data_IF_572975316056
#
_entry.id   IF_572975316056
#
_cell.length_a   1.000
_cell.length_b   1.000
_cell.length_c   1.000
_cell.angle_alpha   90.00
_cell.angle_beta   90.00
_cell.angle_gamma   90.00
#
_symmetry.space_group_name_H-M   'P 1'
#
loop_
_entity.id
_entity.type
_entity.pdbx_description
1 polymer ?
#
# COMPACT_ATOMS: atom_id res chain seq x y z
N UNK A 1 -34.27 12.85 12.07
CA UNK A 1 -33.55 11.75 11.64
C UNK A 1 -32.36 12.57 11.38
N UNK A 2 -31.24 12.38 11.31
CA UNK A 2 -30.32 12.31 10.55
C UNK A 2 -29.24 11.79 11.41
N UNK A 3 -28.26 10.39 10.77
CA UNK A 3 -27.58 9.87 11.81
C UNK A 3 -25.67 10.22 11.98
N UNK A 4 -25.73 9.96 13.21
CA UNK A 4 -24.69 10.15 13.80
C UNK A 4 -23.28 9.95 12.50
N UNK A 5 -22.56 11.29 12.99
CA UNK A 5 -21.35 11.42 12.00
C UNK A 5 -20.28 10.11 13.27
N UNK A 6 -20.34 9.29 13.17
CA UNK A 6 -19.46 8.41 13.96
C UNK A 6 -18.12 8.70 13.19
N UNK A 7 -16.86 9.81 13.49
CA UNK A 7 -15.99 10.02 13.29
C UNK A 7 -14.82 8.23 13.72
N UNK A 8 -14.60 7.88 13.23
CA UNK A 8 -13.56 6.97 13.63
C UNK A 8 -12.13 7.00 14.01
N UNK A 9 -11.77 7.58 15.27
CA UNK A 9 -10.83 7.89 15.79
C UNK A 9 -9.56 6.89 15.43
N UNK A 10 -8.46 7.64 15.32
CA UNK A 10 -6.88 6.97 14.41
C UNK A 10 -6.37 6.14 15.23
N UNK A 11 -6.68 6.30 16.55
CA UNK A 11 -6.43 4.97 18.24
C UNK A 11 -6.69 3.95 17.48
N UNK A 12 -8.07 3.56 16.54
CA UNK A 12 -8.80 2.34 17.12
C UNK A 12 -8.33 1.76 16.06
N UNK A 13 -7.69 1.97 14.58
CA UNK A 13 -7.53 1.50 13.88
C UNK A 13 -6.88 -0.25 13.41
N UNK A 14 -7.35 -0.86 13.04
CA UNK A 14 -6.64 -1.83 12.55
C UNK A 14 -5.02 -2.24 12.23
N UNK A 15 -4.52 -3.03 13.00
CA UNK A 15 -2.66 -2.71 12.68
C UNK A 15 -2.56 -2.98 11.01
N UNK A 16 -3.33 -3.70 9.95
CA UNK A 16 -2.96 -3.75 8.98
C UNK A 16 -3.81 -2.56 8.09
N UNK A 17 -4.30 -1.80 8.61
CA UNK A 17 -5.06 -0.37 7.80
C UNK A 17 -3.72 0.51 8.10
N UNK A 18 -3.00 0.42 9.33
CA UNK A 18 -2.00 1.32 9.47
C UNK A 18 -0.51 1.14 9.41
N UNK A 19 -0.61 -0.36 8.73
CA UNK A 19 0.77 -0.87 7.38
C UNK A 19 0.50 -0.27 6.08
N UNK A 20 -0.90 -0.18 5.85
CA UNK A 20 -0.98 0.07 4.31
C UNK A 20 -1.05 1.40 4.26
N UNK A 21 -1.59 2.30 4.90
CA UNK A 21 -1.32 3.80 5.14
C UNK A 21 0.15 4.10 5.49
N UNK A 22 1.19 3.80 5.44
CA UNK A 22 2.47 3.65 5.72
C UNK A 22 3.19 3.24 4.32
N UNK A 23 3.08 1.75 3.96
CA UNK A 23 3.08 2.02 2.59
C UNK A 23 2.79 2.48 1.36
N UNK A 24 1.51 3.25 1.38
CA UNK A 24 0.75 4.54 -0.01
C UNK A 24 1.52 5.37 0.36
N UNK A 25 2.01 6.35 1.76
CA UNK A 25 2.82 7.26 2.08
C UNK A 25 4.29 7.06 1.56
N UNK A 26 5.02 6.07 1.57
CA UNK A 26 6.55 5.44 1.56
C UNK A 26 6.15 5.77 -0.23
N UNK A 27 5.27 4.81 -0.88
CA UNK A 27 5.23 4.95 -2.14
C UNK A 27 5.06 5.97 -3.04
N UNK A 28 3.96 7.20 -2.30
CA UNK A 28 3.84 8.03 -2.92
C UNK A 28 5.20 9.42 -2.97
N UNK A 29 5.64 8.98 -2.04
CA UNK A 29 7.23 9.67 -1.44
C UNK A 29 8.37 9.76 -2.38
N UNK A 30 8.43 8.36 -2.46
CA UNK A 30 9.47 7.41 -3.68
C UNK A 30 8.99 8.44 -5.22
N UNK A 31 7.73 8.27 -5.52
CA UNK A 31 7.34 8.64 -6.43
C UNK A 31 7.13 9.99 -6.42
N UNK A 32 7.12 11.50 -5.73
CA UNK A 32 7.26 12.44 -5.32
C UNK A 32 8.65 12.83 -5.57
N UNK A 33 9.84 12.33 -4.93
CA UNK A 33 10.63 12.90 -4.81
C UNK A 33 11.45 12.28 -6.04
N UNK A 34 11.45 11.61 -7.43
CA UNK A 34 11.97 10.85 -7.97
C UNK A 34 11.32 11.99 -9.60
N UNK A 35 9.81 12.40 -9.52
CA UNK A 35 9.19 12.99 -10.44
C UNK A 35 9.48 14.73 -10.80
N UNK A 36 9.09 15.00 -9.30
CA UNK A 36 9.19 16.37 -8.60
C UNK A 36 10.26 16.89 -8.13
N UNK A 37 11.53 16.23 -8.13
CA UNK A 37 12.71 16.60 -7.24
C UNK A 37 12.32 17.14 -5.95
N UNK A 38 11.24 16.78 -5.09
CA UNK A 38 10.52 17.57 -3.96
C UNK A 38 11.73 16.64 -2.74
N UNK A 39 12.61 17.04 -2.18
CA UNK A 39 13.01 16.48 -1.69
C UNK A 39 13.12 16.28 -0.39
N UNK A 40 11.84 17.32 0.33
CA UNK A 40 11.61 17.77 1.64
C UNK A 40 9.92 17.57 2.07
N UNK A 41 9.29 18.21 0.95
CA UNK A 41 8.07 17.81 1.23
C UNK A 41 7.18 17.31 0.00
N UNK A 42 5.61 16.91 -0.05
CA UNK A 42 5.54 16.11 -1.00
C UNK A 42 4.57 17.97 -1.73
N UNK A 43 4.82 17.34 -2.88
CA UNK A 43 3.97 17.86 -4.06
C UNK A 43 2.50 18.16 -3.71
N UNK A 44 1.82 19.19 -4.21
CA UNK A 44 0.40 19.32 -3.79
C UNK A 44 -0.58 18.25 -4.41
N UNK A 45 -0.18 17.55 -5.73
CA UNK A 45 -0.98 16.86 -6.25
C UNK A 45 -0.28 15.15 -5.39
N UNK A 46 0.80 14.85 -5.01
CA UNK A 46 1.02 13.59 -4.42
C UNK A 46 0.61 13.87 -3.06
N UNK A 47 0.25 15.21 -1.83
CA UNK A 47 -0.29 15.35 -1.04
C UNK A 47 -2.23 14.87 -1.10
N UNK A 48 -2.64 15.43 -2.06
CA UNK A 48 -3.93 14.66 -2.62
C UNK A 48 -4.08 13.36 -3.00
N UNK A 49 -3.45 12.93 -3.29
CA UNK A 49 -3.24 11.38 -3.54
C UNK A 49 -3.12 10.58 -1.93
N UNK A 50 -2.42 11.07 -1.33
CA UNK A 50 -1.91 10.93 -0.30
C UNK A 50 -3.19 11.11 1.02
N UNK A 51 -3.89 12.01 1.21
CA UNK A 51 -5.04 12.28 1.81
C UNK A 51 -6.30 11.45 1.33
N UNK A 52 -6.53 11.42 0.01
CA UNK A 52 -7.44 10.79 -0.44
C UNK A 52 -7.43 9.15 -0.64
N UNK A 53 -6.14 8.54 -0.30
CA UNK A 53 -6.00 6.72 0.17
C UNK A 53 -6.76 7.19 1.49
N UNK A 54 -5.31 8.29 2.44
CA UNK A 54 -5.81 7.80 3.55
C UNK A 54 -7.09 7.63 4.47
N UNK A 55 -8.00 8.40 3.98
CA UNK A 55 -9.55 8.67 4.04
C UNK A 55 -10.30 7.36 3.14
N UNK A 56 -9.88 6.73 2.40
CA UNK A 56 -10.44 5.69 2.04
C UNK A 56 -10.03 4.48 2.82
N UNK A 57 -9.00 4.55 3.44
CA UNK A 57 -8.42 3.20 4.43
C UNK A 57 -9.28 3.14 5.72
N UNK A 58 -9.57 4.46 6.07
CA UNK A 58 -10.29 4.94 7.56
C UNK A 58 -11.86 4.22 7.36
N UNK A 59 -12.50 4.44 5.79
CA UNK A 59 -13.24 4.10 5.44
C UNK A 59 -13.43 2.64 5.22
N UNK A 60 -12.27 2.40 4.95
CA UNK A 60 -12.98 1.08 4.35
C UNK A 60 -13.60 -0.44 5.26
N UNK A 61 -14.62 -1.20 4.56
CA UNK A 61 -15.57 -1.53 4.56
C UNK A 61 -14.79 -3.01 5.27
N UNK A 62 -13.91 -3.23 5.14
CA UNK A 62 -13.18 -4.67 5.07
C UNK A 62 -12.12 -4.71 6.80
N UNK A 63 -12.15 -3.59 7.03
CA UNK A 63 -10.88 -2.94 8.24
C UNK A 63 -9.71 -4.21 8.71
N UNK A 64 -9.99 -4.83 9.31
CA UNK A 64 -9.17 -6.09 10.24
C UNK A 64 -8.95 -7.42 8.79
N UNK A 65 -10.31 -7.42 8.28
CA UNK A 65 -10.22 -8.10 7.12
C UNK A 65 -10.08 -8.09 6.07
N UNK A 66 -9.23 -7.15 5.82
CA UNK A 66 -8.68 -6.15 4.21
C UNK A 66 -7.68 -7.04 3.88
N UNK A 67 -8.05 -7.48 2.64
CA UNK A 67 -7.05 -8.40 1.58
C UNK A 67 -5.67 -6.66 1.36
N UNK A 68 -4.96 -7.93 0.57
CA UNK A 68 -3.76 -6.67 -0.18
C UNK A 68 -4.78 -5.89 -1.01
N UNK A 69 -4.30 -4.63 -1.10
CA UNK A 69 -4.90 -3.42 -1.97
C UNK A 69 -5.12 -4.52 -3.38
N UNK A 70 -3.73 -4.52 -3.91
CA UNK A 70 -4.55 -5.45 -5.51
C UNK A 70 -5.51 -6.84 -5.70
N UNK A 71 -5.62 -7.56 -4.15
CA UNK A 71 -6.69 -8.36 -4.70
C UNK A 71 -8.27 -7.96 -4.50
N UNK A 72 -8.28 -6.65 -3.74
CA UNK A 72 -8.94 -6.26 -3.12
C UNK A 72 -10.33 -5.87 -4.42
N UNK A 73 -11.40 -7.27 -4.17
CA UNK A 73 -12.67 -6.98 -5.05
C UNK A 73 -13.90 -5.61 -4.88
N UNK A 74 -13.17 -4.48 -3.84
CA UNK A 74 -14.36 -3.16 -4.44
C UNK A 74 -13.21 -1.95 -5.35
N UNK A 75 -13.52 -1.50 -5.77
CA UNK A 75 -13.57 -0.61 -6.46
C UNK A 75 -13.76 1.18 -5.51
N UNK A 76 -12.18 0.93 -4.99
CA UNK A 76 -11.40 1.76 -3.98
C UNK A 76 -11.53 3.68 -4.54
N UNK A 77 -10.74 3.33 -5.47
CA UNK A 77 -10.44 4.35 -5.81
C UNK A 77 -11.25 5.10 -7.37
N UNK A 78 -11.46 6.44 -7.33
CA UNK A 78 -12.20 7.18 -8.51
C UNK A 78 -11.30 7.14 -9.98
N UNK A 79 -12.02 7.25 -10.55
CA UNK A 79 -11.45 7.14 -11.76
C UNK A 79 -9.91 7.96 -12.00
N UNK A 80 -10.47 8.80 -11.91
CA UNK A 80 -9.54 10.28 -12.14
C UNK A 80 -8.42 10.22 -11.31
N UNK A 81 -7.87 9.34 -9.98
CA UNK A 81 -6.79 9.20 -9.14
C UNK A 81 -6.71 7.39 -9.16
N UNK A 82 -7.28 6.80 -9.87
CA UNK A 82 -7.03 5.51 -9.99
C UNK A 82 -6.32 5.29 -10.90
N UNK A 83 -6.16 5.88 -12.32
CA UNK A 83 -4.40 6.28 -13.09
C UNK A 83 -3.15 6.68 -12.51
N UNK A 84 -3.89 7.39 -11.99
CA UNK A 84 -2.82 8.09 -11.28
C UNK A 84 -2.02 7.32 -10.02
N UNK A 85 -2.86 6.85 -9.01
CA UNK A 85 -2.57 5.60 -7.94
C UNK A 85 -1.74 4.43 -8.76
N UNK A 86 -2.09 4.12 -9.71
CA UNK A 86 -1.73 3.04 -10.54
C UNK A 86 -0.24 3.38 -11.33
N UNK A 87 0.06 4.57 -11.52
CA UNK A 87 1.35 4.96 -12.09
C UNK A 87 2.05 5.08 -11.02
N UNK A 88 1.71 5.65 -10.11
CA UNK A 88 2.08 5.67 -8.29
C UNK A 88 2.96 3.96 -7.80
N UNK A 89 2.26 3.45 -8.27
CA UNK A 89 2.21 2.15 -7.57
C UNK A 89 2.89 0.95 -8.50
N UNK A 90 3.15 1.08 -9.77
CA UNK A 90 4.10 0.56 -10.76
C UNK A 90 5.48 1.29 -10.35
N UNK A 91 5.84 2.40 -10.41
CA UNK A 91 6.75 2.65 -10.68
C UNK A 91 7.42 2.61 -8.83
N UNK A 92 6.68 2.76 -8.09
CA UNK A 92 7.61 2.59 -6.24
C UNK A 92 7.61 1.14 -5.82
N UNK A 93 6.74 0.62 -6.57
CA UNK A 93 6.03 -1.23 -6.22
C UNK A 93 7.97 -1.77 -6.14
N UNK A 94 8.45 -1.87 -7.57
CA UNK A 94 9.89 -2.39 -7.99
C UNK A 94 10.73 -1.52 -6.40
N UNK A 95 10.53 -0.29 -6.59
CA UNK A 95 11.55 0.58 -5.70
C UNK A 95 11.66 0.00 -4.01
N UNK A 96 10.46 -0.06 -3.46
CA UNK A 96 9.89 -0.50 -2.87
C UNK A 96 10.89 -1.54 -2.28
N UNK A 97 10.48 -2.70 -2.79
CA UNK A 97 11.36 -3.76 -2.78
C UNK A 97 12.70 -4.05 -2.78
N UNK A 98 13.35 -2.98 -3.24
CA UNK A 98 14.83 -3.25 -3.49
C UNK A 98 15.25 -2.32 -2.20
N UNK A 99 14.45 -2.13 -0.90
CA UNK A 99 14.85 -0.99 -0.08
C UNK A 99 14.32 -2.33 1.46
N UNK A 100 14.17 -3.31 0.85
CA UNK A 100 13.50 -4.05 2.08
C UNK A 100 14.26 -5.68 1.22
N UNK A 101 15.66 -5.98 0.70
CA UNK A 101 15.77 -7.03 -0.10
C UNK A 101 16.23 -7.92 0.96
N UNK A 102 16.09 -8.00 2.38
CA UNK A 102 16.86 -8.86 3.20
C UNK A 102 15.34 -9.80 3.71
N UNK A 103 14.31 -9.48 3.91
CA UNK A 103 13.84 -10.30 4.02
C UNK A 103 12.87 -11.17 2.98
N UNK A 104 13.10 -10.46 1.55
CA UNK A 104 12.41 -11.77 0.45
C UNK A 104 13.77 -12.79 0.32
N UNK A 105 14.91 -12.80 0.28
CA UNK A 105 16.64 -13.61 0.38
C UNK A 105 16.11 -14.46 1.18
N UNK A 106 15.69 -15.00 2.35
CA UNK A 106 15.21 -15.68 3.80
C UNK A 106 14.36 -16.65 3.13
N UNK A 107 13.20 -15.99 2.42
CA UNK A 107 12.21 -17.17 2.31
C UNK A 107 12.58 -17.97 0.77
N UNK A 108 13.24 -17.41 -0.24
CA UNK A 108 13.89 -17.82 -1.43
C UNK A 108 14.65 -18.88 -0.84
N UNK A 109 16.30 -18.92 0.00
CA UNK A 109 17.70 -19.81 0.50
C UNK A 109 16.40 -21.05 1.63
N UNK A 110 15.35 -20.79 1.74
CA UNK A 110 14.54 -21.84 2.48
C UNK A 110 13.76 -22.86 1.56
N UNK A 111 13.41 -22.60 0.56
CA UNK A 111 12.95 -23.25 -0.31
C UNK A 111 13.99 -23.87 -1.56
N UNK A 112 14.85 -23.52 -1.52
CA UNK A 112 16.36 -24.11 -1.68
C UNK A 112 17.11 -25.29 -1.19
N UNK A 113 16.83 -25.18 0.10
CA UNK A 113 17.80 -26.34 1.09
C UNK A 113 16.85 -27.63 1.68
N UNK A 114 15.54 -28.10 0.95
CA UNK A 114 15.60 -29.07 1.47
C UNK A 114 13.81 -29.57 0.82
N UNK A 115 14.38 -30.68 -0.48
CA UNK A 115 13.15 -31.33 -1.27
C UNK A 115 14.55 -32.26 -2.22
N UNK A 116 15.27 -32.81 -0.93
CA UNK A 116 15.84 -34.86 -1.68
C UNK A 116 14.34 -35.29 -1.38
N UNK A 117 14.23 -36.00 -2.54
CA UNK A 117 13.38 -37.24 -2.09
C UNK A 117 12.07 -36.87 -2.81
N UNK A 118 11.09 -36.96 -3.41
CA UNK A 118 10.13 -38.12 -3.97
C UNK A 118 10.08 -38.32 -5.11
N UNK A 119 10.51 -38.78 -6.32
CA UNK A 119 10.11 -39.98 -7.70
C UNK A 119 9.38 -39.78 -8.63
N UNK A 120 10.11 -39.36 -9.69
CA UNK A 120 9.48 -40.35 -10.54
C UNK A 120 8.32 -40.77 -11.61
N UNK A 121 7.67 -39.91 -12.67
CA UNK A 121 7.70 -40.46 -13.64
C UNK A 121 8.03 -39.88 -14.75
#
# INVERSE_FOLDING_TARGET
>A
MRCSDGGFSESDQPAIIKREKKMVEAMVQIYCESHHSTRKSLCSKCVDLKDYAKNRLENCRYQEKKPVCGRCGLKCYNNKFRDYAETVFMYSGPRMFFQHPILGLRHICDSFRNNDQLKKS
#
